data_IF_267432627529
#
_entry.id   IF_267432627529
#
_cell.length_a   1.000
_cell.length_b   1.000
_cell.length_c   1.000
_cell.angle_alpha   90.00
_cell.angle_beta   90.00
_cell.angle_gamma   90.00
#
_symmetry.space_group_name_H-M   'P 1'
#
loop_
_entity.id
_entity.type
_entity.pdbx_description
1 polymer ?
#
# COMPACT_ATOMS: atom_id res chain seq x y z
N UNK A 1 -10.25 11.06 7.07
CA UNK A 1 -9.45 10.88 7.31
C UNK A 1 -7.35 11.54 7.18
N UNK A 2 -6.54 10.44 7.99
CA UNK A 2 -5.33 10.60 8.22
C UNK A 2 -4.69 11.23 6.86
N UNK A 3 -4.80 10.25 6.10
CA UNK A 3 -4.07 10.31 4.39
C UNK A 3 -5.11 11.28 3.64
N UNK A 4 -6.19 11.62 3.41
CA UNK A 4 -6.84 12.83 3.21
C UNK A 4 -6.30 14.10 3.43
N UNK A 5 -6.00 14.59 4.65
CA UNK A 5 -5.76 15.60 5.00
C UNK A 5 -4.19 15.53 4.23
N UNK A 6 -3.46 14.73 4.42
CA UNK A 6 -2.32 14.90 3.23
C UNK A 6 -2.44 15.37 2.04
N UNK A 7 -3.28 14.33 1.46
CA UNK A 7 -3.98 14.32 -0.13
C UNK A 7 -4.12 16.20 -0.06
N UNK A 8 -5.12 16.99 0.82
CA UNK A 8 -5.40 18.33 0.42
C UNK A 8 -4.24 18.86 0.94
N UNK A 9 -3.16 18.29 1.75
CA UNK A 9 -2.37 19.68 2.13
C UNK A 9 -1.11 19.55 0.41
N UNK A 10 -0.52 18.21 0.14
CA UNK A 10 -0.33 18.25 -1.34
C UNK A 10 -1.32 18.99 -2.26
N UNK A 11 -2.00 18.60 -2.37
CA UNK A 11 -2.62 19.62 -3.60
C UNK A 11 -2.81 21.25 -3.59
N UNK A 12 -2.32 21.61 -2.39
CA UNK A 12 -2.08 22.97 -2.52
C UNK A 12 -0.81 23.62 -2.95
N UNK A 13 0.06 22.43 -3.27
CA UNK A 13 1.55 23.24 -3.09
C UNK A 13 1.72 22.60 -4.36
N UNK A 14 0.72 22.17 -4.88
CA UNK A 14 0.90 21.21 -6.24
C UNK A 14 -0.12 22.27 -7.39
N UNK A 15 0.32 22.47 -8.76
CA UNK A 15 -0.49 23.35 -9.44
C UNK A 15 -1.22 22.58 -11.04
N UNK A 16 -0.46 21.22 -10.43
CA UNK A 16 -0.82 21.08 -11.87
C UNK A 16 -1.92 20.07 -11.69
N UNK A 17 -2.50 20.32 -10.37
CA UNK A 17 -4.43 19.58 -10.43
C UNK A 17 -5.13 20.21 -9.48
N UNK A 18 -6.07 20.54 -9.42
CA UNK A 18 -7.05 21.52 -8.78
C UNK A 18 -8.49 20.62 -8.07
N UNK A 19 -7.93 20.89 -6.55
CA UNK A 19 -8.83 19.80 -5.94
C UNK A 19 -10.58 20.50 -6.25
N UNK A 20 -11.27 19.63 -6.70
CA UNK A 20 -12.91 20.35 -6.74
C UNK A 20 -14.07 19.65 -5.76
N UNK A 21 -13.71 18.30 -5.47
CA UNK A 21 -14.92 17.86 -4.44
C UNK A 21 -14.01 17.02 -3.52
N UNK A 22 -14.20 16.64 -2.15
CA UNK A 22 -14.11 15.98 -1.07
C UNK A 22 -15.20 15.62 -0.68
N UNK A 23 -14.86 13.82 -0.37
CA UNK A 23 -15.80 12.83 -0.10
C UNK A 23 -15.55 12.29 1.33
N UNK A 24 -16.68 11.77 2.19
CA UNK A 24 -16.46 11.59 3.54
C UNK A 24 -17.92 10.42 3.66
N UNK A 25 -17.99 9.26 4.36
CA UNK A 25 -18.60 8.58 4.45
C UNK A 25 -19.70 9.11 5.66
N UNK A 26 -19.22 9.66 6.68
CA UNK A 26 -20.37 10.54 7.60
C UNK A 26 -19.48 11.97 7.18
N UNK A 27 -20.79 12.94 6.00
CA UNK A 27 -20.14 13.64 5.70
C UNK A 27 -20.76 15.31 7.04
N UNK A 28 -19.88 15.63 7.42
CA UNK A 28 -20.04 16.93 8.29
C UNK A 28 -20.34 18.25 7.36
N UNK A 29 -21.33 19.08 8.92
CA UNK A 29 -21.44 20.00 7.89
C UNK A 29 -20.27 21.33 8.12
N UNK A 30 -19.13 21.00 7.18
CA UNK A 30 -17.68 21.24 7.24
C UNK A 30 -17.37 21.32 6.21
N UNK A 31 -16.71 22.76 5.96
CA UNK A 31 -15.82 23.02 4.43
C UNK A 31 -14.33 22.87 5.03
N UNK A 32 -13.64 22.09 4.47
CA UNK A 32 -12.10 22.12 4.13
C UNK A 32 -11.78 22.01 3.22
N UNK A 33 -10.50 22.94 2.88
CA UNK A 33 -10.03 24.04 2.07
C UNK A 33 -11.28 24.57 1.19
N UNK A 34 -12.14 24.90 1.80
CA UNK A 34 -12.92 26.16 0.75
C UNK A 34 -14.02 24.63 0.22
N UNK A 35 -14.04 23.84 0.69
CA UNK A 35 -14.91 22.67 0.05
C UNK A 35 -15.99 21.90 0.66
N UNK A 36 -16.96 22.04 0.83
CA UNK A 36 -17.86 20.91 1.57
C UNK A 36 -17.68 19.38 1.36
N UNK A 37 -17.60 18.99 2.50
CA UNK A 37 -17.71 17.29 2.38
C UNK A 37 -18.95 17.17 2.31
N UNK A 38 -19.07 15.99 1.59
CA UNK A 38 -20.30 15.60 1.00
C UNK A 38 -19.69 13.62 1.02
N UNK A 39 -21.12 13.23 0.37
CA UNK A 39 -21.11 11.69 0.31
C UNK A 39 -20.62 11.63 -1.31
N UNK A 40 -20.33 9.94 -0.77
CA UNK A 40 -19.90 9.66 -2.36
C UNK A 40 -20.99 9.29 -3.96
N UNK A 41 -20.93 10.80 -4.29
CA UNK A 41 -22.73 10.94 -4.80
C UNK A 41 -22.00 11.13 -6.19
N UNK A 42 -23.18 10.89 -7.84
CA UNK A 42 -22.63 11.09 -8.88
C UNK A 42 -22.76 12.13 -9.40
N UNK A 43 -22.74 13.74 -8.20
CA UNK A 43 -22.58 14.90 -8.75
C UNK A 43 -21.22 15.55 -7.76
N UNK A 44 -20.78 14.53 -7.19
CA UNK A 44 -19.51 14.82 -6.62
C UNK A 44 -18.47 14.97 -7.76
N UNK A 45 -18.86 12.97 -8.32
CA UNK A 45 -17.97 12.78 -9.32
C UNK A 45 -17.94 13.25 -10.69
N UNK A 46 -19.24 13.66 -10.99
CA UNK A 46 -19.14 14.63 -12.26
C UNK A 46 -18.29 15.65 -12.45
N UNK A 47 -18.15 16.63 -10.98
CA UNK A 47 -17.14 17.62 -11.16
C UNK A 47 -15.28 17.03 -11.77
N UNK A 48 -15.34 15.73 -11.34
CA UNK A 48 -13.57 15.53 -11.54
C UNK A 48 -13.19 14.37 -12.18
N UNK A 49 -11.97 14.64 -13.14
CA UNK A 49 -11.27 14.66 -14.08
C UNK A 49 -10.80 12.39 -13.46
N UNK A 50 -10.37 12.44 -12.11
CA UNK A 50 -9.65 11.61 -11.37
C UNK A 50 -9.99 11.52 -10.24
N UNK A 51 -10.67 10.44 -8.98
CA UNK A 51 -10.86 10.28 -7.64
C UNK A 51 -9.81 9.31 -7.50
N UNK A 52 -9.58 10.17 -6.29
CA UNK A 52 -8.30 9.24 -5.43
C UNK A 52 -8.78 8.84 -3.83
N UNK A 53 -8.11 7.38 -3.74
CA UNK A 53 -9.59 6.45 -2.65
C UNK A 53 -8.07 6.15 -1.88
N UNK A 54 -8.60 6.33 -0.76
CA UNK A 54 -7.28 6.07 0.59
C UNK A 54 -8.58 5.91 1.67
N UNK A 55 -9.46 4.65 1.62
CA UNK A 55 -10.54 4.71 2.06
C UNK A 55 -10.66 3.08 3.40
N UNK A 56 -11.94 2.46 2.65
CA UNK A 56 -11.89 1.35 2.87
C UNK A 56 -12.25 0.08 2.04
N UNK A 57 -12.14 -1.51 1.64
CA UNK A 57 -12.45 -1.88 0.37
C UNK A 57 -14.29 -1.66 0.15
N UNK A 58 -14.72 -1.64 0.91
CA UNK A 58 -16.38 -1.56 0.89
C UNK A 58 -16.55 -0.32 0.03
N UNK A 59 -15.87 0.96 0.83
CA UNK A 59 -16.20 2.30 -0.22
C UNK A 59 -15.38 2.38 -1.26
N UNK A 60 -14.23 1.99 -1.09
CA UNK A 60 -14.03 1.99 -2.74
C UNK A 60 -14.69 1.07 -4.14
N UNK A 61 -15.18 0.34 -3.50
CA UNK A 61 -16.22 -0.87 -4.65
C UNK A 61 -17.66 0.14 -4.73
N UNK A 62 -18.06 0.69 -3.71
CA UNK A 62 -19.39 2.14 -4.14
C UNK A 62 -18.50 2.91 -5.05
N UNK A 63 -16.97 3.61 -4.77
CA UNK A 63 -16.60 4.76 -5.74
C UNK A 63 -16.35 3.98 -7.34
N UNK A 64 -15.82 3.10 -7.02
CA UNK A 64 -15.84 1.74 -8.70
C UNK A 64 -16.95 1.67 -9.35
N UNK A 65 -18.04 1.83 -8.43
CA UNK A 65 -19.23 1.94 -9.17
C UNK A 65 -20.12 2.51 -9.76
N UNK A 66 -19.88 3.74 -9.46
CA UNK A 66 -19.91 5.72 -9.69
C UNK A 66 -19.19 5.91 -10.45
N UNK A 67 -17.70 5.62 -10.69
CA UNK A 67 -16.73 6.04 -11.55
C UNK A 67 -17.13 5.18 -12.90
N UNK A 68 -17.10 3.83 -13.02
CA UNK A 68 -17.45 3.45 -13.90
C UNK A 68 -18.24 3.67 -15.30
N UNK A 69 -19.16 3.66 -14.25
CA UNK A 69 -20.65 4.58 -15.09
C UNK A 69 -20.29 5.92 -15.41
N UNK A 70 -19.81 6.94 -15.06
CA UNK A 70 -19.42 7.82 -15.02
C UNK A 70 -17.87 8.18 -16.34
N UNK A 71 -17.20 7.13 -16.74
CA UNK A 71 -16.07 6.84 -17.14
C UNK A 71 -14.88 7.92 -16.39
N UNK A 72 -14.87 8.15 -15.15
CA UNK A 72 -13.91 8.66 -14.46
C UNK A 72 -12.24 7.53 -14.31
N UNK A 73 -11.33 8.40 -13.93
CA UNK A 73 -10.39 7.56 -13.60
C UNK A 73 -10.10 7.45 -12.01
N UNK A 74 -9.73 6.11 -11.37
CA UNK A 74 -9.17 5.93 -10.58
C UNK A 74 -8.22 6.07 -9.24
N UNK A 75 -7.79 6.37 -8.25
CA UNK A 75 -6.14 6.00 -8.02
C UNK A 75 -6.95 5.38 -6.85
N UNK A 76 -5.93 4.44 -6.51
CA UNK A 76 -6.79 3.52 -5.40
C UNK A 76 -5.52 3.31 -4.35
N UNK A 77 -5.39 3.85 -3.13
CA UNK A 77 -4.27 3.36 -2.12
C UNK A 77 -5.17 2.67 -0.93
N UNK A 78 -6.31 2.36 -0.67
CA UNK A 78 -7.16 1.50 0.07
C UNK A 78 -6.07 0.08 -0.01
N UNK A 79 -5.96 -0.64 0.95
CA UNK A 79 -5.51 -2.01 1.13
C UNK A 79 -6.26 -2.79 2.04
N UNK A 80 -5.82 -4.05 2.14
CA UNK A 80 -6.94 -5.16 3.02
C UNK A 80 -7.96 -5.96 2.02
N UNK A 81 -7.66 -5.87 0.59
CA UNK A 81 -9.36 -6.11 0.12
C UNK A 81 -8.85 -7.72 -0.09
N UNK A 82 -10.09 -8.43 0.45
CA UNK A 82 -10.36 -9.75 0.12
C UNK A 82 -10.26 -10.34 -1.54
N UNK A 83 -9.82 -11.42 -2.03
CA UNK A 83 -9.92 -12.44 -3.00
C UNK A 83 -11.11 -11.56 -4.48
N UNK A 84 -12.24 -11.84 -3.66
CA UNK A 84 -13.16 -11.16 -4.55
C UNK A 84 -13.30 -9.59 -4.86
N UNK A 85 -13.07 -8.92 -3.77
CA UNK A 85 -12.95 -7.22 -3.67
C UNK A 85 -12.08 -7.45 -4.82
N UNK A 86 -10.60 -8.14 -4.90
CA UNK A 86 -9.43 -7.92 -5.92
C UNK A 86 -9.96 -7.79 -7.65
N UNK A 87 -10.70 -9.26 -7.38
CA UNK A 87 -11.51 -9.32 -8.70
C UNK A 87 -12.87 -8.65 -9.66
N UNK A 88 -13.20 -7.91 -8.07
CA UNK A 88 -13.94 -6.87 -8.76
C UNK A 88 -13.35 -5.58 -9.03
N UNK A 89 -12.26 -5.52 -8.79
CA UNK A 89 -11.70 -4.40 -9.33
C UNK A 89 -11.37 -4.51 -10.56
N UNK A 90 -10.55 -5.93 -10.85
CA UNK A 90 -10.03 -6.16 -11.73
C UNK A 90 -11.41 -6.05 -12.85
N UNK A 91 -12.30 -6.46 -12.83
CA UNK A 91 -13.62 -6.28 -13.60
C UNK A 91 -13.73 -4.59 -14.12
N UNK A 92 -13.64 -4.25 -13.01
CA UNK A 92 -13.73 -2.62 -13.25
C UNK A 92 -12.76 -2.17 -13.87
N UNK A 93 -11.30 -2.41 -14.11
CA UNK A 93 -10.32 -1.77 -14.90
C UNK A 93 -10.35 -2.01 -16.38
N UNK A 94 -10.96 -3.10 -16.27
CA UNK A 94 -11.61 -3.06 -17.99
C UNK A 94 -12.82 -2.01 -18.67
N UNK A 95 -13.53 -1.13 -17.47
CA UNK A 95 -14.13 -0.40 -17.73
C UNK A 95 -13.32 0.80 -18.11
N UNK A 96 -12.72 1.34 -17.10
CA UNK A 96 -12.03 2.56 -16.69
C UNK A 96 -10.74 2.60 -16.45
N UNK A 97 -9.56 3.49 -16.42
CA UNK A 97 -8.44 3.86 -15.75
C UNK A 97 -8.63 3.31 -14.53
N UNK A 98 -7.56 2.51 -13.73
CA UNK A 98 -7.26 2.21 -12.46
C UNK A 98 -5.91 2.41 -11.92
N UNK A 99 -4.97 3.14 -11.35
CA UNK A 99 -3.97 2.89 -10.38
C UNK A 99 -4.29 2.78 -9.02
N UNK A 100 -3.68 1.66 -8.79
CA UNK A 100 -3.93 0.48 -7.82
C UNK A 100 -2.72 0.45 -6.91
N UNK A 101 -2.12 0.74 -5.71
CA UNK A 101 -0.98 0.30 -5.12
C UNK A 101 -1.09 0.27 -3.65
N UNK A 102 -0.53 -0.17 -3.24
CA UNK A 102 -0.58 -0.75 -1.47
C UNK A 102 0.36 0.29 -0.54
N UNK A 103 0.98 1.15 -1.48
CA UNK A 103 1.90 1.77 -1.10
C UNK A 103 2.35 2.61 -2.27
N UNK A 104 2.65 4.25 -2.12
CA UNK A 104 2.56 5.52 -3.44
C UNK A 104 4.21 5.87 -3.20
N UNK A 105 5.17 5.54 -1.74
CA UNK A 105 6.19 5.98 -1.97
C UNK A 105 7.47 5.36 -2.89
N UNK A 106 7.97 6.17 -3.59
CA UNK A 106 9.14 6.18 -4.81
C UNK A 106 10.28 5.30 -4.25
N UNK A 107 10.51 5.37 -2.93
CA UNK A 107 11.67 4.75 -2.49
C UNK A 107 10.99 3.41 -2.02
N UNK A 108 9.75 3.06 -1.84
CA UNK A 108 9.31 1.83 -1.41
C UNK A 108 9.14 0.63 -2.53
N UNK A 109 8.59 1.39 -3.31
CA UNK A 109 8.47 0.72 -4.86
C UNK A 109 9.32 0.32 -5.32
N UNK A 110 10.44 1.29 -5.40
CA UNK A 110 12.28 0.86 -5.85
C UNK A 110 12.58 -0.30 -5.05
N UNK A 111 12.54 0.01 -3.40
CA UNK A 111 13.11 -1.00 -3.03
C UNK A 111 12.27 -2.37 -3.21
N UNK A 112 11.07 -2.76 -3.61
CA UNK A 112 10.38 -3.76 -4.09
C UNK A 112 10.87 -4.29 -5.00
N UNK A 113 10.92 -3.43 -6.32
CA UNK A 113 11.74 -3.62 -7.36
C UNK A 113 13.10 -4.35 -7.28
N UNK A 114 13.89 -3.61 -6.35
CA UNK A 114 15.35 -4.05 -6.74
C UNK A 114 15.09 -5.61 -5.57
N UNK A 115 14.47 -5.74 -4.60
CA UNK A 115 14.00 -6.98 -3.70
C UNK A 115 13.55 -8.09 -4.71
N UNK A 116 12.87 -7.86 -5.79
CA UNK A 116 12.38 -8.89 -6.97
C UNK A 116 13.59 -9.09 -7.61
N UNK A 117 14.57 -8.62 -8.17
CA UNK A 117 15.57 -8.37 -8.60
C UNK A 117 16.87 -9.24 -7.76
N UNK A 118 17.12 -8.72 -6.86
CA UNK A 118 18.27 -9.70 -6.19
C UNK A 118 17.13 -10.85 -5.48
N UNK A 119 16.95 -11.21 -5.72
CA UNK A 119 16.29 -12.74 -5.15
C UNK A 119 16.52 -13.67 -5.96
N UNK A 120 15.74 -12.68 -6.85
CA UNK A 120 15.86 -13.60 -8.08
C UNK A 120 17.35 -14.04 -8.81
N UNK A 121 18.42 -13.17 -9.12
CA UNK A 121 19.99 -13.59 -8.88
C UNK A 121 20.42 -14.36 -7.92
N UNK A 122 20.00 -14.05 -6.58
CA UNK A 122 21.14 -15.06 -5.47
C UNK A 122 20.74 -16.15 -5.46
N UNK A 123 18.97 -16.15 -5.99
CA UNK A 123 18.43 -17.60 -5.96
C UNK A 123 17.89 -18.34 -4.51
N UNK A 124 18.04 -19.67 -4.40
CA UNK A 124 17.63 -20.56 -3.63
C UNK A 124 18.72 -20.50 -2.29
N UNK A 125 20.00 -20.51 -2.54
CA UNK A 125 21.34 -20.35 -1.61
C UNK A 125 21.36 -19.08 -0.33
N UNK A 126 20.34 -18.16 -0.65
CA UNK A 126 20.37 -17.06 0.41
C UNK A 126 19.20 -17.09 0.90
N UNK A 127 19.47 -17.19 2.24
CA UNK A 127 18.02 -16.88 3.25
C UNK A 127 17.72 -15.63 3.19
N UNK A 128 16.30 -15.46 3.11
CA UNK A 128 15.94 -14.07 3.05
C UNK A 128 15.00 -13.67 4.31
N UNK A 129 15.18 -12.44 4.97
CA UNK A 129 14.36 -11.98 6.17
C UNK A 129 13.88 -10.37 5.70
N UNK A 130 12.88 -9.94 6.14
CA UNK A 130 12.34 -8.70 6.17
C UNK A 130 11.99 -8.23 7.33
N UNK A 131 12.81 -7.08 7.69
CA UNK A 131 12.71 -6.62 8.89
C UNK A 131 12.19 -4.97 8.45
N UNK A 132 11.17 -4.81 9.39
CA UNK A 132 10.40 -3.64 9.74
C UNK A 132 10.04 -2.74 11.00
N UNK A 133 10.28 -1.66 11.14
CA UNK A 133 9.87 -1.07 12.37
C UNK A 133 9.09 0.21 12.13
N UNK A 134 8.05 0.35 12.60
CA UNK A 134 6.87 1.56 12.35
C UNK A 134 6.29 2.04 14.42
N UNK A 135 4.96 2.95 14.13
CA UNK A 135 5.21 3.60 15.64
C UNK A 135 4.05 2.32 16.48
N UNK A 136 4.12 2.52 17.66
CA UNK A 136 3.82 2.07 18.46
C UNK A 136 1.92 1.91 18.11
N UNK A 137 1.40 2.85 17.17
CA UNK A 137 -0.15 2.44 17.34
C UNK A 137 -0.48 1.76 16.33
N UNK A 138 0.33 1.17 15.45
CA UNK A 138 -0.11 0.04 14.09
C UNK A 138 -0.16 -0.74 14.59
N UNK A 139 -0.96 -1.41 14.50
CA UNK A 139 -1.81 -2.71 14.80
C UNK A 139 -1.45 -4.37 13.88
N UNK A 140 -1.12 -4.10 12.70
CA UNK A 140 -0.83 -5.34 11.76
C UNK A 140 0.97 -5.27 11.81
N UNK A 141 0.63 -6.65 12.09
CA UNK A 141 2.07 -7.70 12.01
C UNK A 141 1.86 -8.36 11.14
N UNK A 142 2.71 -8.83 9.98
CA UNK A 142 3.67 -8.01 9.74
C UNK A 142 2.95 -6.42 8.74
N UNK A 143 3.66 -5.74 8.69
CA UNK A 143 2.85 -4.29 7.91
C UNK A 143 2.77 -4.79 6.15
N UNK A 144 1.41 -3.89 5.88
CA UNK A 144 1.51 -4.23 4.25
C UNK A 144 2.20 -4.19 3.35
N UNK A 145 3.76 -3.09 3.33
CA UNK A 145 4.59 -3.24 2.92
C UNK A 145 5.84 -4.14 3.32
N UNK A 146 6.13 -4.59 4.70
CA UNK A 146 6.28 -5.98 4.59
C UNK A 146 5.88 -7.18 3.85
N UNK A 147 4.80 -7.22 3.88
CA UNK A 147 3.82 -8.23 2.94
C UNK A 147 4.22 -8.19 1.81
N UNK A 148 4.53 -6.89 0.87
CA UNK A 148 4.49 -6.70 -0.29
C UNK A 148 6.30 -6.94 -0.64
N UNK A 149 6.99 -6.31 0.29
CA UNK A 149 8.85 -7.02 0.17
C UNK A 149 8.52 -8.52 0.14
N UNK A 150 8.08 -9.27 1.01
CA UNK A 150 7.97 -10.88 1.19
C UNK A 150 7.81 -11.10 -0.74
N UNK A 151 6.76 -10.64 -1.21
CA UNK A 151 6.08 -11.06 -2.17
C UNK A 151 6.61 -10.70 -3.55
N UNK A 152 7.71 -9.68 -3.21
CA UNK A 152 9.10 -9.65 -4.32
C UNK A 152 9.80 -10.60 -4.35
N UNK A 153 10.16 -11.42 -3.04
CA UNK A 153 11.34 -11.91 -2.48
C UNK A 153 10.86 -13.46 -3.39
N UNK A 154 9.27 -13.33 -2.95
CA UNK A 154 8.61 -14.83 -3.72
C UNK A 154 8.35 -14.81 -5.06
N UNK A 155 8.54 -13.41 -5.61
CA UNK A 155 8.30 -13.32 -7.16
C UNK A 155 9.32 -13.49 -8.00
N UNK A 156 10.65 -12.89 -7.39
CA UNK A 156 12.09 -13.53 -7.81
C UNK A 156 12.35 -14.74 -7.90
N UNK A 157 12.07 -15.28 -6.52
CA UNK A 157 12.43 -16.95 -6.87
C UNK A 157 11.49 -17.61 -7.64
N UNK A 158 10.29 -17.32 -8.38
CA UNK A 158 9.13 -17.97 -9.04
C UNK A 158 8.31 -18.69 -8.14
N UNK A 159 8.02 -18.51 -6.73
CA UNK A 159 7.29 -18.96 -5.65
C UNK A 159 6.22 -17.94 -5.25
N UNK A 160 5.03 -18.68 -4.90
CA UNK A 160 4.45 -17.89 -4.38
C UNK A 160 4.54 -17.58 -3.26
N UNK A 161 4.18 -16.41 -2.56
CA UNK A 161 3.93 -15.65 -0.66
C UNK A 161 3.42 -16.49 -0.02
N UNK A 162 2.42 -17.46 0.01
CA UNK A 162 1.46 -18.23 1.11
C UNK A 162 2.61 -19.99 1.27
N UNK A 163 3.20 -20.19 0.29
CA UNK A 163 3.71 -21.35 0.23
C UNK A 163 5.30 -20.96 0.87
N UNK A 164 5.78 -19.52 1.21
CA UNK A 164 6.97 -19.22 1.64
C UNK A 164 6.99 -19.07 3.14
N UNK A 165 6.04 -18.23 3.48
CA UNK A 165 5.34 -17.74 4.65
C UNK A 165 4.68 -19.02 5.56
N UNK A 166 3.66 -19.47 5.06
CA UNK A 166 2.99 -20.82 5.69
C UNK A 166 1.88 -20.39 6.45
N UNK A 167 0.69 -21.07 7.08
CA UNK A 167 -0.55 -20.77 7.00
C UNK A 167 -0.99 -19.87 8.43
N UNK A 168 0.23 -20.32 9.26
CA UNK A 168 -0.07 -19.14 10.72
C UNK A 168 1.15 -18.03 11.03
N UNK A 169 1.25 -17.74 10.29
CA UNK A 169 1.88 -16.61 9.83
C UNK A 169 1.90 -15.16 10.07
N UNK A 170 0.35 -15.31 9.99
CA UNK A 170 -0.19 -13.57 10.38
C UNK A 170 -0.39 -13.38 11.90
N UNK A 171 -0.23 -12.74 12.59
CA UNK A 171 0.36 -12.04 13.88
C UNK A 171 1.25 -12.49 15.06
N UNK A 172 2.10 -12.56 13.53
CA UNK A 172 3.55 -13.19 14.65
C UNK A 172 4.52 -11.76 14.21
N UNK A 173 5.38 -11.47 15.70
CA UNK A 173 6.05 -10.58 15.68
C UNK A 173 7.60 -10.74 15.14
N UNK A 174 7.81 -12.46 15.24
CA UNK A 174 8.85 -12.64 14.33
C UNK A 174 8.91 -14.31 13.87
N UNK A 175 9.76 -14.53 13.05
CA UNK A 175 9.48 -16.01 12.30
C UNK A 175 11.25 -16.70 12.56
N UNK A 176 11.80 -17.49 13.18
CA UNK A 176 12.91 -18.19 12.44
C UNK A 176 13.25 -18.20 11.19
N UNK A 177 14.51 -18.04 10.95
CA UNK A 177 15.60 -18.41 9.71
C UNK A 177 15.15 -19.80 9.42
N UNK A 178 14.96 -20.00 8.11
CA UNK A 178 14.69 -21.07 7.25
C UNK A 178 14.81 -20.96 6.15
N UNK A 179 13.95 -22.56 5.39
CA UNK A 179 13.38 -22.20 4.02
C UNK A 179 12.79 -21.55 3.64
N UNK A 180 11.97 -20.79 4.34
CA UNK A 180 10.95 -19.65 4.23
C UNK A 180 11.49 -18.49 4.34
N UNK A 181 10.59 -17.42 3.74
CA UNK A 181 11.06 -15.75 4.55
C UNK A 181 11.04 -15.53 6.11
N UNK A 182 11.88 -14.74 6.50
CA UNK A 182 11.68 -14.59 7.92
C UNK A 182 10.87 -13.43 7.62
N UNK A 183 9.97 -12.80 8.66
CA UNK A 183 9.77 -11.01 9.17
C UNK A 183 10.06 -10.67 10.82
N UNK A 184 10.39 -9.58 10.84
CA UNK A 184 10.44 -9.23 12.03
C UNK A 184 10.04 -8.18 11.95
N UNK A 185 8.81 -7.97 12.98
CA UNK A 185 7.88 -6.50 13.07
C UNK A 185 8.17 -5.97 14.17
N UNK A 186 9.08 -4.44 14.72
CA UNK A 186 9.30 -4.16 15.49
C UNK A 186 8.15 -2.74 15.59
N UNK A 187 7.74 -2.60 16.99
CA UNK A 187 6.64 -1.33 17.26
C UNK A 187 7.15 -0.45 18.41
N UNK A 188 7.41 0.63 17.82
CA UNK A 188 8.30 1.57 18.43
C UNK A 188 8.09 2.96 18.40
N UNK A 189 7.82 3.92 19.53
CA UNK A 189 8.11 5.20 19.34
C UNK A 189 7.36 6.23 18.47
N UNK A 190 7.01 7.18 17.77
CA UNK A 190 6.55 7.34 16.44
C UNK A 190 7.31 7.36 14.95
N UNK A 191 8.03 6.40 15.19
CA UNK A 191 8.89 5.59 13.81
C UNK A 191 7.83 5.85 12.66
N UNK A 192 7.64 6.34 11.42
CA UNK A 192 7.00 6.54 10.23
C UNK A 192 6.84 4.86 9.59
N UNK A 193 8.13 4.38 9.44
CA UNK A 193 8.44 3.25 8.82
C UNK A 193 9.73 3.29 8.53
N UNK A 194 10.11 1.66 9.26
CA UNK A 194 11.54 1.59 8.02
C UNK A 194 11.67 -0.04 8.15
N UNK A 195 11.85 -0.19 6.97
CA UNK A 195 11.97 -1.93 6.05
C UNK A 195 13.35 -1.65 5.35
N UNK A 196 13.81 -3.41 5.89
CA UNK A 196 15.16 -4.03 5.43
C UNK A 196 14.62 -5.05 4.76
N UNK A 197 15.32 -5.41 3.60
CA UNK A 197 15.67 -6.70 3.55
C UNK A 197 16.96 -7.15 3.25
N UNK A 198 16.83 -8.50 3.81
CA UNK A 198 18.33 -8.83 4.33
C UNK A 198 18.46 -10.42 3.00
N UNK A 199 19.27 -10.38 2.55
CA UNK A 199 19.67 -11.65 1.83
C UNK A 199 21.19 -12.34 2.36
N UNK A 200 21.12 -13.44 3.15
CA UNK A 200 22.39 -13.86 3.74
C UNK A 200 22.54 -15.31 3.06
N UNK A 201 23.82 -15.84 2.82
CA UNK A 201 24.85 -16.97 2.12
C UNK A 201 25.23 -17.75 3.58
N UNK A 202 25.53 -17.24 4.19
CA UNK A 202 26.26 -17.45 5.77
C UNK A 202 28.23 -16.79 5.64
N UNK A 203 28.39 -16.45 4.12
CA UNK A 203 29.67 -15.99 3.53
C UNK A 203 29.42 -14.48 3.71
N UNK A 204 28.13 -13.91 3.41
CA UNK A 204 28.16 -12.56 2.56
C UNK A 204 26.59 -12.43 3.02
N UNK A 205 26.51 -11.16 3.51
CA UNK A 205 25.00 -10.02 3.65
C UNK A 205 24.68 -9.35 2.66
N UNK A 206 23.90 -9.49 1.80
CA UNK A 206 22.96 -8.37 0.94
C UNK A 206 22.15 -7.57 1.60
N UNK A 207 22.14 -6.16 2.15
CA UNK A 207 21.20 -5.49 2.50
C UNK A 207 20.45 -4.53 1.77
N UNK A 208 19.50 -4.50 1.14
CA UNK A 208 18.39 -3.11 0.86
C UNK A 208 17.71 -2.40 1.92
N UNK A 209 17.93 -1.69 2.57
CA UNK A 209 17.31 -0.28 3.01
C UNK A 209 15.94 0.96 2.65
N UNK A 210 14.97 0.84 3.08
CA UNK A 210 14.66 2.59 3.55
C UNK A 210 14.08 2.68 4.59
N UNK A 211 14.36 4.16 4.64
CA UNK A 211 13.51 5.08 6.04
C UNK A 211 12.90 6.02 5.93
N UNK A 212 11.69 6.23 6.04
CA UNK A 212 10.70 7.13 5.69
C UNK A 212 10.60 8.02 6.97
N UNK A 213 10.92 9.59 6.85
CA UNK A 213 10.97 10.87 7.58
C UNK A 213 9.49 11.62 7.27
N UNK A 214 8.55 11.74 6.56
CA UNK A 214 7.56 11.86 6.40
C UNK A 214 6.68 11.10 5.94
N UNK A 215 5.44 11.33 6.08
CA UNK A 215 4.26 10.54 5.55
C UNK A 215 4.13 11.45 4.18
N UNK A 216 4.14 12.39 3.88
CA UNK A 216 4.03 13.16 2.67
C UNK A 216 5.01 12.78 1.15
N UNK A 217 5.71 11.38 1.37
CA UNK A 217 5.89 10.62 0.08
C UNK A 217 5.40 10.22 -0.93
#
# INVERSE_FOLDING_TARGET
>A
GRMGQQLIKSSRSNKSFKLVALTENKPIDKKVAGIELISNTVEAFKKTDVIVDFTVPKCTLEILKISSKLKKRVVIGTTGFTQKEEASIKEYSKKIPILKAGNMSLGVNLLMYLTEIASGALGHKYLSKVFEIHHKHKKDYPSGTALMLGKGIADGKNKNLHSLIGKKFLNKKSFPFGKKINFNSIRKDEIIGEHEVTFSSGKEIITLNHEAFDRAL
#
